data_IF_177692592281
#
_entry.id   IF_177692592281
#
_cell.length_a   1.000
_cell.length_b   1.000
_cell.length_c   1.000
_cell.angle_alpha   90.00
_cell.angle_beta   90.00
_cell.angle_gamma   90.00
#
_symmetry.space_group_name_H-M   'P 1'
#
loop_
_entity.id
_entity.type
_entity.pdbx_description
1 polymer ?
#
# COMPACT_ATOMS: atom_id res chain seq x y z
N UNK A 1 0.52 -3.31 31.16
CA UNK A 1 -0.47 -3.36 30.40
C UNK A 1 0.16 -2.38 29.48
N UNK A 2 0.47 -2.26 28.08
CA UNK A 2 1.09 -1.03 27.27
C UNK A 2 -0.13 0.02 27.57
N UNK A 3 -0.30 1.18 27.64
CA UNK A 3 -0.82 2.69 27.66
C UNK A 3 -1.68 2.55 26.16
N UNK A 4 -1.47 2.23 25.39
CA UNK A 4 -2.28 2.35 24.22
C UNK A 4 -3.08 3.21 24.00
N UNK A 5 -2.92 4.61 23.30
CA UNK A 5 -4.00 5.57 23.25
C UNK A 5 -5.75 5.02 23.09
N UNK A 6 -6.16 5.92 23.03
CA UNK A 6 -7.88 5.54 22.77
C UNK A 6 -8.97 6.70 22.11
N UNK A 7 -9.88 6.32 21.41
CA UNK A 7 -10.87 7.22 20.34
C UNK A 7 -10.40 7.74 19.78
N UNK A 8 -9.88 8.51 18.94
CA UNK A 8 -9.11 9.14 17.86
C UNK A 8 -7.73 9.13 17.80
N UNK A 9 -7.35 8.09 17.01
CA UNK A 9 -6.29 7.61 16.78
C UNK A 9 -6.04 8.02 15.51
N UNK A 10 -4.45 7.87 15.08
CA UNK A 10 -4.05 7.77 13.72
C UNK A 10 -2.94 6.45 13.75
N UNK A 11 -3.21 5.55 12.97
CA UNK A 11 -2.44 4.30 12.53
C UNK A 11 -1.94 4.50 11.01
N UNK A 12 -0.73 3.75 11.53
CA UNK A 12 0.41 3.81 10.90
C UNK A 12 0.43 2.22 10.90
N UNK A 13 0.54 1.28 9.15
CA UNK A 13 0.95 0.50 8.33
C UNK A 13 2.62 0.28 7.86
N UNK A 14 3.37 0.06 7.72
CA UNK A 14 4.91 -0.12 7.45
C UNK A 14 5.34 -1.75 6.59
N UNK A 15 5.50 -1.69 5.50
CA UNK A 15 6.08 -2.79 4.93
C UNK A 15 7.16 -2.86 3.75
N UNK A 16 7.99 -3.65 4.04
CA UNK A 16 8.75 -3.88 3.46
C UNK A 16 8.48 -4.51 1.60
N UNK A 17 9.14 -3.32 0.69
CA UNK A 17 8.54 -3.71 -0.67
C UNK A 17 9.51 -5.01 -1.37
N UNK A 18 9.49 -6.09 -1.77
CA UNK A 18 9.64 -7.14 -2.14
C UNK A 18 10.54 -7.91 -1.16
N UNK A 19 9.96 -8.10 -0.22
CA UNK A 19 10.72 -8.71 1.16
C UNK A 19 11.03 -9.90 0.85
N UNK A 20 10.35 -11.00 -0.34
CA UNK A 20 10.48 -12.10 -0.39
C UNK A 20 11.75 -12.37 -1.30
N UNK A 21 11.65 -11.19 -2.31
CA UNK A 21 13.12 -11.24 -2.98
C UNK A 21 14.53 -10.60 -2.22
N UNK A 22 14.45 -9.96 -0.96
CA UNK A 22 15.52 -10.00 -0.54
C UNK A 22 16.41 -10.84 0.52
N UNK A 23 14.95 -11.84 0.85
CA UNK A 23 15.41 -12.91 1.54
C UNK A 23 16.27 -13.79 0.57
N UNK A 24 15.88 -13.99 -0.61
CA UNK A 24 16.22 -15.00 -1.73
C UNK A 24 17.92 -14.06 -1.78
N UNK A 25 17.78 -12.95 -1.93
CA UNK A 25 18.86 -12.34 -2.35
C UNK A 25 20.41 -12.52 -1.56
N UNK A 26 19.68 -12.48 0.04
CA UNK A 26 20.71 -12.23 1.37
C UNK A 26 20.55 -13.63 2.38
N UNK A 27 19.89 -14.10 2.05
CA UNK A 27 19.67 -15.62 2.39
C UNK A 27 19.98 -15.46 4.27
N UNK A 28 20.98 -16.16 5.02
CA UNK A 28 21.05 -15.76 6.20
C UNK A 28 21.42 -14.48 6.47
N UNK A 29 21.76 -13.56 5.87
CA UNK A 29 21.54 -12.42 6.22
C UNK A 29 20.57 -11.37 6.22
N UNK A 30 19.73 -11.69 5.66
CA UNK A 30 18.11 -11.08 5.88
C UNK A 30 17.61 -10.90 7.13
N UNK A 31 17.65 -11.60 8.13
CA UNK A 31 17.22 -11.21 9.71
C UNK A 31 18.58 -10.31 10.12
N UNK A 32 19.52 -9.76 9.81
CA UNK A 32 19.87 -8.81 10.42
C UNK A 32 19.32 -7.81 9.64
N UNK A 33 19.36 -7.90 7.93
CA UNK A 33 18.55 -6.37 7.77
C UNK A 33 17.35 -6.38 7.99
N UNK A 34 16.44 -7.13 8.25
CA UNK A 34 15.36 -6.79 8.89
C UNK A 34 15.04 -6.33 10.62
N UNK A 35 16.62 -6.74 11.43
CA UNK A 35 16.28 -6.56 12.56
C UNK A 35 16.86 -4.45 12.33
N UNK A 36 17.58 -4.29 11.48
CA UNK A 36 18.00 -3.16 10.99
C UNK A 36 17.31 -2.02 10.80
N UNK A 37 16.21 -2.74 9.57
CA UNK A 37 15.31 -1.86 9.44
C UNK A 37 13.95 -1.21 10.46
N UNK A 38 13.51 -2.67 11.09
CA UNK A 38 12.57 -2.73 12.62
C UNK A 38 12.97 -1.49 13.46
N UNK A 39 14.95 -1.58 13.89
CA UNK A 39 15.15 -0.63 14.87
C UNK A 39 15.23 0.75 14.27
N UNK A 40 15.44 1.46 13.05
CA UNK A 40 15.39 2.47 12.79
C UNK A 40 13.77 2.58 12.33
N UNK A 41 12.47 1.85 12.17
CA UNK A 41 11.41 2.45 12.10
C UNK A 41 11.03 2.54 13.52
N UNK A 42 11.58 1.33 14.78
CA UNK A 42 10.95 2.53 16.29
C UNK A 42 11.63 3.02 16.24
N UNK A 43 12.77 3.50 16.62
CA UNK A 43 13.61 4.94 16.83
C UNK A 43 12.56 6.18 15.89
N UNK A 44 12.47 6.03 14.91
CA UNK A 44 11.25 6.92 14.61
C UNK A 44 10.42 7.05 15.48
N UNK A 45 9.36 5.92 15.28
CA UNK A 45 8.44 6.26 15.88
C UNK A 45 8.15 6.40 17.48
N UNK A 46 9.28 5.90 17.80
CA UNK A 46 9.46 6.53 19.44
C UNK A 46 9.67 8.03 19.83
N UNK A 47 10.29 8.09 19.05
CA UNK A 47 10.94 9.58 19.08
C UNK A 47 9.71 10.64 18.59
N UNK A 48 8.31 10.20 17.81
CA UNK A 48 7.04 10.94 17.44
C UNK A 48 5.99 10.50 18.26
N UNK A 49 6.41 10.01 19.97
CA UNK A 49 5.29 9.52 20.85
C UNK A 49 4.59 8.41 20.62
N UNK A 50 5.11 7.65 18.98
CA UNK A 50 3.98 6.15 18.68
C UNK A 50 4.19 5.26 19.31
N UNK A 51 3.64 4.02 19.55
CA UNK A 51 3.38 3.37 20.10
C UNK A 51 3.25 2.12 19.37
N UNK A 52 4.25 1.29 19.67
CA UNK A 52 3.97 -0.14 18.84
C UNK A 52 3.28 -1.02 19.11
N UNK A 53 2.41 -1.64 18.14
CA UNK A 53 1.47 -2.42 18.51
C UNK A 53 1.83 -3.82 18.39
N UNK A 54 2.01 -4.19 17.26
CA UNK A 54 2.32 -5.21 16.39
C UNK A 54 3.34 -5.37 15.44
N UNK A 55 3.92 -6.42 15.40
CA UNK A 55 5.18 -6.51 14.39
C UNK A 55 4.89 -8.03 13.77
N UNK A 56 4.32 -8.31 12.00
CA UNK A 56 4.50 -9.35 11.51
C UNK A 56 4.99 -9.69 10.58
N UNK A 57 6.64 -10.64 10.46
CA UNK A 57 7.37 -10.68 9.40
C UNK A 57 8.20 -9.50 9.60
N UNK A 58 8.08 -8.96 8.00
CA UNK A 58 8.39 -7.47 7.90
C UNK A 58 8.00 -6.40 8.04
N UNK A 59 6.16 -6.56 8.35
CA UNK A 59 5.74 -5.55 8.57
C UNK A 59 5.37 -5.27 9.85
N UNK A 60 5.12 -3.52 10.36
CA UNK A 60 5.16 -3.42 11.72
C UNK A 60 3.67 -2.06 11.74
N UNK A 61 3.26 -2.81 12.62
CA UNK A 61 1.70 -1.42 13.17
C UNK A 61 2.25 -0.83 14.30
N UNK A 62 1.85 0.75 14.19
CA UNK A 62 1.98 1.71 15.76
C UNK A 62 0.97 2.63 15.06
N UNK A 63 0.46 2.78 16.22
CA UNK A 63 -0.81 3.51 16.56
C UNK A 63 0.10 5.32 17.14
N UNK A 64 -0.79 6.81 16.95
CA UNK A 64 -0.60 8.01 17.24
C UNK A 64 -1.66 8.31 17.95
N UNK A 65 -1.68 9.03 19.08
CA UNK A 65 -2.19 9.81 19.36
C UNK A 65 -3.13 11.31 18.69
N UNK A 66 -2.05 11.62 17.80
CA UNK A 66 -1.80 12.90 17.06
C UNK A 66 -1.55 12.45 15.96
N UNK A 67 -1.86 12.45 14.41
CA UNK A 67 -1.89 12.66 13.37
C UNK A 67 -0.11 13.43 12.86
N UNK A 68 0.03 14.52 13.31
CA UNK A 68 0.75 15.48 13.27
C UNK A 68 2.06 14.40 13.97
N UNK A 69 2.26 13.73 15.07
CA UNK A 69 3.21 12.88 15.42
C UNK A 69 3.25 11.46 14.37
N UNK A 70 2.05 11.12 14.07
CA UNK A 70 1.91 10.09 12.83
C UNK A 70 3.35 10.85 11.45
N UNK A 71 2.83 11.63 11.13
CA UNK A 71 3.17 12.34 9.95
C UNK A 71 4.82 12.36 10.19
N UNK A 72 5.42 12.93 11.06
CA UNK A 72 6.39 13.04 11.55
C UNK A 72 7.55 11.89 11.36
N UNK A 73 6.80 10.92 11.89
CA UNK A 73 7.34 9.57 12.49
C UNK A 73 7.56 8.75 10.94
N UNK A 74 6.57 8.71 10.39
CA UNK A 74 6.65 8.66 9.11
C UNK A 74 7.87 9.23 7.87
N UNK A 75 7.99 10.36 8.07
CA UNK A 75 8.82 11.39 7.28
C UNK A 75 10.44 11.04 7.91
N UNK A 76 10.43 11.11 9.81
CA UNK A 76 11.30 10.44 9.86
C UNK A 76 11.89 9.54 9.89
N UNK A 77 11.24 8.16 9.88
CA UNK A 77 12.03 6.85 8.81
C UNK A 77 12.17 6.41 7.70
N UNK A 78 11.22 7.26 7.24
CA UNK A 78 11.94 7.49 5.32
C UNK A 78 13.25 7.93 5.18
N UNK A 79 13.69 9.37 5.53
CA UNK A 79 14.54 10.05 5.77
C UNK A 79 15.82 8.90 6.35
N UNK A 80 15.51 7.76 7.51
CA UNK A 80 16.84 6.97 8.25
C UNK A 80 16.95 5.91 7.04
N UNK A 81 15.74 5.46 6.56
CA UNK A 81 15.78 3.99 5.56
C UNK A 81 16.84 4.50 4.64
N UNK A 82 16.71 5.85 4.19
CA UNK A 82 17.42 6.13 2.80
C UNK A 82 18.67 6.98 2.92
N UNK A 83 18.80 7.08 4.52
CA UNK A 83 20.05 7.46 4.89
C UNK A 83 21.66 6.42 5.00
N UNK A 84 20.58 5.33 5.56
CA UNK A 84 20.86 4.00 6.05
C UNK A 84 21.93 3.25 5.05
N UNK A 85 22.99 2.69 5.32
CA UNK A 85 24.11 2.15 4.14
C UNK A 85 23.64 0.34 4.80
N UNK A 86 23.16 -0.04 3.53
CA UNK A 86 22.40 -1.44 3.71
C UNK A 86 23.29 -2.36 3.08
N UNK A 87 23.30 -3.65 3.77
CA UNK A 87 24.45 -4.53 3.60
C UNK A 87 24.24 -4.88 1.91
N UNK A 88 25.18 -5.68 1.20
CA UNK A 88 25.63 -6.11 -0.11
C UNK A 88 25.33 -5.17 -1.26
N UNK A 89 24.80 -3.70 -0.77
CA UNK A 89 24.45 -3.06 -1.49
C UNK A 89 23.35 -3.12 -2.16
N UNK A 90 22.32 -3.82 -1.50
CA UNK A 90 20.88 -3.71 -1.20
C UNK A 90 20.00 -2.29 -1.28
N UNK A 91 18.63 -2.17 -1.83
CA UNK A 91 18.08 -1.31 -1.37
C UNK A 91 16.86 -1.69 -0.93
N UNK A 92 16.48 -0.77 0.47
CA UNK A 92 15.48 -1.77 1.32
C UNK A 92 14.27 -0.48 1.51
N UNK A 93 13.35 -0.39 0.53
CA UNK A 93 12.35 0.27 0.68
C UNK A 93 10.67 -0.21 0.83
N UNK A 94 10.67 0.90 1.78
CA UNK A 94 9.57 0.36 2.86
C UNK A 94 8.16 1.58 2.66
N UNK A 95 6.79 0.34 2.13
CA UNK A 95 5.97 1.19 2.10
C UNK A 95 4.95 1.53 3.61
N UNK A 96 4.04 2.51 2.95
CA UNK A 96 3.90 3.11 5.00
C UNK A 96 2.41 3.94 4.09
N UNK A 97 1.28 3.68 4.98
CA UNK A 97 -0.17 3.39 4.81
C UNK A 97 -0.25 4.71 6.39
N UNK A 98 -1.47 5.60 6.37
CA UNK A 98 -1.63 6.45 7.75
C UNK A 98 -3.14 6.65 7.43
N UNK A 99 -3.92 5.94 8.48
CA UNK A 99 -5.71 6.30 8.62
C UNK A 99 -5.67 6.96 9.84
N UNK A 100 -6.51 7.82 9.83
CA UNK A 100 -6.65 8.44 11.60
C UNK A 100 -8.20 8.09 11.50
N UNK A 101 -8.86 7.03 12.84
CA UNK A 101 -10.39 6.77 12.80
C UNK A 101 -10.19 6.25 14.13
N UNK A 102 -11.38 5.72 14.39
CA UNK A 102 -11.77 5.59 16.26
C UNK A 102 -12.00 4.10 15.79
N UNK A 103 -10.28 2.92 15.66
CA UNK A 103 -11.02 1.65 16.48
C UNK A 103 -10.94 1.26 17.22
N UNK A 104 -11.90 0.10 17.55
CA UNK A 104 -12.25 -0.65 18.80
C UNK A 104 -10.67 -1.46 19.54
N UNK A 105 -10.64 -0.39 20.46
CA UNK A 105 -9.53 -1.76 21.50
C UNK A 105 -9.53 -2.54 22.00
N UNK A 106 -9.12 -3.89 22.00
CA UNK A 106 -9.09 -4.93 22.91
C UNK A 106 -7.88 -5.38 23.26
N UNK A 107 -7.62 -6.46 23.76
CA UNK A 107 -6.40 -6.38 24.60
C UNK A 107 -5.01 -7.02 24.01
N UNK A 108 -4.97 -6.99 22.67
CA UNK A 108 -4.22 -7.15 22.04
C UNK A 108 -4.03 -6.14 21.00
N UNK A 109 -4.34 -4.90 20.96
CA UNK A 109 -4.01 -3.86 20.11
C UNK A 109 -5.70 -2.97 19.70
N UNK A 110 -5.74 -3.75 18.55
CA UNK A 110 -6.93 -2.70 17.72
C UNK A 110 -7.49 -3.40 16.71
N UNK A 111 -9.02 -3.23 16.28
CA UNK A 111 -10.07 -4.15 15.82
C UNK A 111 -11.11 -3.00 15.10
N UNK A 112 -11.54 -3.03 13.82
CA UNK A 112 -12.40 -2.33 13.45
C UNK A 112 -12.03 -2.22 11.46
N UNK A 113 -12.66 -1.57 10.76
CA UNK A 113 -12.63 -1.07 9.65
C UNK A 113 -12.12 0.04 9.29
N UNK A 114 -11.03 0.74 10.69
CA UNK A 114 -10.18 1.59 10.43
C UNK A 114 -8.23 0.71 10.03
N UNK A 115 -8.93 -0.03 11.03
CA UNK A 115 -7.46 -1.06 10.97
C UNK A 115 -7.33 -1.72 9.59
N UNK A 116 -8.47 -1.99 9.00
CA UNK A 116 -8.11 -2.41 7.47
C UNK A 116 -8.11 -1.28 6.40
N UNK A 117 -8.40 -0.21 6.25
CA UNK A 117 -8.36 1.02 5.98
C UNK A 117 -6.71 1.43 5.97
N UNK A 118 -6.23 1.59 7.29
CA UNK A 118 -4.84 1.93 6.88
C UNK A 118 -4.26 0.84 6.50
N UNK A 119 -4.25 -0.32 6.89
CA UNK A 119 -3.13 -1.61 5.69
C UNK A 119 -3.99 -1.80 4.66
N UNK A 120 -5.27 -1.12 3.63
CA UNK A 120 -5.19 -0.96 2.38
C UNK A 120 -4.67 0.20 1.98
N UNK A 121 -4.68 0.84 2.44
CA UNK A 121 -3.77 2.41 2.31
C UNK A 121 -2.30 2.18 1.98
N UNK A 122 -1.41 1.13 2.89
CA UNK A 122 -0.29 1.16 3.25
C UNK A 122 -0.07 0.12 1.89
N UNK A 123 -0.85 -1.12 1.62
CA UNK A 123 -0.84 -2.28 0.64
C UNK A 123 -1.04 -1.10 -0.97
N UNK A 124 -1.64 -0.29 -1.23
CA UNK A 124 -1.70 0.67 -2.23
C UNK A 124 -0.36 1.24 -2.74
N UNK A 125 0.29 1.65 -1.50
CA UNK A 125 1.91 2.30 -1.94
C UNK A 125 2.95 1.45 -2.60
N UNK A 126 3.65 2.35 -3.31
CA UNK A 126 5.15 1.43 -3.39
C UNK A 126 6.06 1.48 -2.69
N UNK A 127 7.07 0.59 -2.69
CA UNK A 127 8.31 1.23 -1.33
C UNK A 127 8.97 2.61 -1.51
N UNK A 128 9.31 3.25 -0.32
CA UNK A 128 9.17 4.23 -0.20
C UNK A 128 8.71 5.57 -0.70
N UNK A 129 7.38 5.15 -0.88
CA UNK A 129 6.19 5.98 -0.64
C UNK A 129 5.35 5.84 0.42
N UNK A 130 4.85 6.98 1.00
CA UNK A 130 3.70 7.30 2.47
C UNK A 130 2.52 7.67 2.02
N UNK A 131 1.33 6.78 2.13
CA UNK A 131 -0.33 7.77 1.95
C UNK A 131 -0.92 7.88 2.91
N UNK A 132 -1.77 8.65 2.75
CA UNK A 132 -2.44 9.19 3.62
C UNK A 132 -3.80 9.00 3.13
N UNK A 133 -4.71 8.68 4.11
CA UNK A 133 -6.36 9.17 3.63
C UNK A 133 -6.51 10.41 4.03
N UNK A 134 -7.96 10.90 3.44
CA UNK A 134 -8.57 11.88 3.54
C UNK A 134 -8.44 12.67 4.87
N UNK A 135 -9.31 12.41 6.09
CA UNK A 135 -9.08 12.47 7.36
C UNK A 135 -7.66 12.00 7.90
N UNK A 136 -6.65 11.63 7.73
CA UNK A 136 -5.40 12.23 8.15
C UNK A 136 -4.96 13.46 7.71
N UNK A 137 -4.43 13.46 6.53
CA UNK A 137 -5.00 14.51 5.60
C UNK A 137 -4.88 16.14 5.96
N UNK A 138 -6.43 15.97 6.31
CA UNK A 138 -7.39 17.00 6.83
C UNK A 138 -7.15 17.69 8.07
N UNK A 139 -6.29 16.70 9.70
CA UNK A 139 -6.16 16.89 10.66
C UNK A 139 -4.23 17.35 10.56
N UNK A 140 -3.62 16.99 9.19
CA UNK A 140 -2.09 17.71 9.10
C UNK A 140 -2.02 18.55 7.80
N UNK A 141 -3.08 19.39 7.63
CA UNK A 141 -2.85 20.62 6.53
C UNK A 141 -2.20 21.64 7.08
N UNK A 142 -2.29 21.85 8.73
CA UNK A 142 -1.26 22.44 9.08
C UNK A 142 -0.34 22.69 9.25
N UNK A 143 -0.11 21.41 9.65
CA UNK A 143 1.07 20.71 10.81
C UNK A 143 2.36 20.59 9.65
N UNK A 144 2.66 22.02 8.82
CA UNK A 144 3.66 22.68 8.26
C UNK A 144 4.95 21.75 8.93
N UNK A 145 5.66 20.64 8.39
CA UNK A 145 6.64 20.48 8.48
C UNK A 145 7.80 20.58 7.63
N UNK A 146 9.25 21.42 7.29
CA UNK A 146 10.28 21.73 7.10
C UNK A 146 10.47 20.67 5.65
N UNK A 147 10.54 20.90 4.30
CA UNK A 147 10.40 19.74 3.24
C UNK A 147 9.73 19.05 3.05
N UNK A 148 8.37 19.25 3.39
CA UNK A 148 7.30 18.04 3.35
C UNK A 148 6.09 19.27 2.71
N UNK A 149 5.46 18.12 1.98
CA UNK A 149 4.65 18.82 0.57
C UNK A 149 3.64 17.76 0.75
N UNK A 150 1.99 17.61 0.47
CA UNK A 150 1.31 16.84 0.44
C UNK A 150 0.60 16.99 -1.23
N UNK A 151 0.73 15.55 -1.71
CA UNK A 151 0.48 15.81 -3.06
C UNK A 151 -1.06 15.14 -3.25
N UNK A 152 -2.14 15.44 -3.57
CA UNK A 152 -3.51 14.77 -3.92
C UNK A 152 -3.42 13.94 -5.32
N UNK A 153 -3.71 12.46 -4.82
CA UNK A 153 -3.81 11.52 -5.84
C UNK A 153 -5.12 11.25 -5.96
N UNK A 154 -6.37 11.68 -6.17
CA UNK A 154 -7.73 11.34 -6.05
C UNK A 154 -8.35 10.45 -5.56
N UNK A 155 -9.20 10.05 -5.84
CA UNK A 155 -10.12 9.13 -5.48
C UNK A 155 -9.84 7.47 -6.19
N UNK A 156 -9.73 6.52 -4.97
CA UNK A 156 -9.53 4.89 -5.49
C UNK A 156 -9.97 4.00 -4.80
N UNK A 157 -10.40 3.48 -5.37
CA UNK A 157 -10.96 1.35 -4.69
C UNK A 157 -10.14 1.01 -4.05
N UNK A 158 -10.21 0.97 -3.03
CA UNK A 158 -9.41 -0.17 -2.39
C UNK A 158 -9.92 -1.55 -2.24
N UNK A 159 -8.97 -3.02 -2.01
CA UNK A 159 -9.73 -3.57 -2.06
C UNK A 159 -10.74 -4.21 -0.44
N UNK A 160 -11.40 -4.86 -0.86
CA UNK A 160 -12.64 -4.91 0.29
C UNK A 160 -13.42 -3.74 0.48
N UNK A 161 -13.21 -2.65 0.09
CA UNK A 161 -13.93 -1.61 0.44
C UNK A 161 -14.94 -1.26 -0.69
N UNK A 162 -16.30 -0.56 -1.08
CA UNK A 162 -16.77 -0.26 -1.96
C UNK A 162 -16.97 0.94 -2.41
N UNK A 163 -17.25 1.46 -1.07
CA UNK A 163 -16.24 3.29 -1.73
C UNK A 163 -15.62 3.51 -2.13
N UNK A 164 -15.37 4.18 -2.93
CA UNK A 164 -13.46 4.68 -3.60
C UNK A 164 -12.99 6.15 -2.33
N UNK A 165 -12.14 6.13 -2.25
CA UNK A 165 -11.54 7.07 -0.96
C UNK A 165 -10.47 8.00 -1.60
N UNK A 166 -10.25 8.90 -1.20
CA UNK A 166 -9.23 10.02 -1.56
C UNK A 166 -7.86 9.54 -0.75
N UNK A 167 -6.81 9.59 -1.50
CA UNK A 167 -5.80 9.50 -1.28
C UNK A 167 -4.67 10.53 -1.71
N UNK A 168 -3.54 10.71 -0.27
CA UNK A 168 -2.66 12.20 -0.70
C UNK A 168 -1.13 11.03 -0.15
N UNK A 169 -0.21 11.73 -1.23
CA UNK A 169 0.85 11.15 -1.12
C UNK A 169 1.55 12.05 -0.10
N UNK A 170 2.50 11.85 0.76
CA UNK A 170 3.71 12.68 1.47
C UNK A 170 4.88 12.99 0.57
N UNK A 171 5.20 13.71 0.16
CA UNK A 171 6.01 14.56 -1.01
C UNK A 171 7.43 15.15 0.08
N UNK A 172 8.46 14.22 0.70
CA UNK A 172 9.77 14.88 1.41
C UNK A 172 10.67 15.09 0.26
N UNK A 173 11.03 16.05 0.84
CA UNK A 173 12.26 16.66 0.57
C UNK A 173 13.60 15.95 0.47
N UNK A 174 14.16 15.71 -1.31
CA UNK A 174 15.52 14.76 -1.29
C UNK A 174 15.11 13.42 -0.71
N UNK A 175 14.14 12.88 -0.97
CA UNK A 175 13.34 11.75 -1.51
C UNK A 175 12.65 11.11 -2.70
N UNK A 176 12.79 10.33 -3.35
CA UNK A 176 11.92 9.77 -4.55
C UNK A 176 10.52 10.67 -4.29
N UNK A 177 10.16 10.89 -5.14
CA UNK A 177 8.13 11.79 -5.26
C UNK A 177 7.49 11.22 -6.56
N UNK A 178 7.85 10.28 -7.53
CA UNK A 178 7.40 10.01 -8.40
C UNK A 178 7.26 8.44 -8.28
N UNK A 179 6.24 8.09 -8.05
CA UNK A 179 6.05 6.61 -7.90
C UNK A 179 5.28 5.77 -8.99
N UNK A 180 4.59 5.08 -9.80
CA UNK A 180 3.84 4.17 -10.62
C UNK A 180 2.15 4.71 -10.33
N UNK A 181 1.73 4.09 -10.98
CA UNK A 181 0.53 4.09 -10.47
C UNK A 181 0.06 3.72 -8.95
N UNK A 182 -0.61 3.74 -7.85
CA UNK A 182 -1.16 3.14 -6.77
C UNK A 182 -2.07 1.69 -7.24
N UNK A 183 -1.38 0.57 -6.58
CA UNK A 183 -1.73 -0.64 -6.75
C UNK A 183 -3.15 -0.89 -5.79
N UNK A 184 -4.08 -0.21 -6.76
CA UNK A 184 -5.80 -0.25 -6.18
C UNK A 184 -6.25 -1.09 -7.24
N UNK A 185 -7.44 -1.43 -7.22
CA UNK A 185 -8.77 -2.00 -8.20
C UNK A 185 -8.71 -1.20 -9.17
N UNK A 186 -8.98 0.41 -9.44
CA UNK A 186 -8.73 1.20 -10.36
C UNK A 186 -7.50 1.39 -10.42
N UNK A 187 -6.23 1.12 -10.50
CA UNK A 187 -4.65 1.39 -10.74
C UNK A 187 -4.56 0.00 -11.86
N UNK A 188 -5.30 -1.20 -11.91
CA UNK A 188 -5.16 -2.29 -12.60
C UNK A 188 -6.12 -1.76 -13.75
N UNK A 189 -5.65 -0.73 -14.24
CA UNK A 189 -5.96 -0.17 -15.62
C UNK A 189 -5.63 -1.03 -16.59
N UNK A 190 -6.18 -1.85 -17.57
CA UNK A 190 -6.48 -2.78 -18.58
C UNK A 190 -4.77 -3.38 -18.69
N UNK A 191 -4.52 -3.99 -18.18
CA UNK A 191 -3.40 -5.19 -18.16
C UNK A 191 -3.63 -5.65 -19.32
N UNK A 192 -4.55 -5.94 -20.01
CA UNK A 192 -5.21 -6.59 -21.56
C UNK A 192 -3.89 -6.22 -22.42
N UNK A 193 -2.83 -6.93 -22.41
CA UNK A 193 -1.99 -6.78 -23.97
C UNK A 193 -2.85 -6.46 -24.90
N UNK A 194 -2.50 -4.44 -25.69
CA UNK A 194 -3.26 -4.52 -26.63
C UNK A 194 -2.66 -5.67 -28.07
N UNK A 195 -3.75 -5.71 -28.57
CA UNK A 195 -2.90 -7.23 -29.54
C UNK A 195 -2.54 -6.11 -30.79
N UNK A 196 -1.37 -6.42 -31.24
CA UNK A 196 -0.84 -5.41 -32.67
C UNK A 196 -1.31 -5.75 -33.27
N UNK A 197 -2.71 -6.41 -33.74
CA UNK A 197 -3.15 -6.78 -35.01
C UNK A 197 -4.52 -6.58 -34.52
N UNK A 198 -5.65 -6.27 -35.68
CA UNK A 198 -6.72 -6.28 -35.43
C UNK A 198 -7.13 -7.93 -35.75
N UNK A 199 -8.52 -8.62 -34.86
CA UNK A 199 -9.06 -9.43 -34.50
C UNK A 199 -9.44 -9.89 -36.04
N UNK A 200 -9.77 -10.68 -36.98
CA UNK A 200 -10.00 -11.01 -37.92
C UNK A 200 -10.80 -12.53 -37.84
N UNK A 201 -11.80 -12.43 -38.47
CA UNK A 201 -12.14 -13.62 -38.75
C UNK A 201 -13.48 -14.72 -37.74
N UNK A 202 -13.58 -13.82 -36.47
CA UNK A 202 -13.86 -14.09 -35.00
C UNK A 202 -15.05 -13.10 -34.61
N UNK A 203 -15.79 -12.52 -35.31
CA UNK A 203 -16.27 -11.25 -35.01
C UNK A 203 -18.11 -12.33 -34.47
N UNK A 204 -18.77 -13.68 -34.88
CA UNK A 204 -19.42 -14.05 -34.37
C UNK A 204 -19.14 -14.74 -33.07
N UNK A 205 -17.75 -15.12 -32.82
CA UNK A 205 -17.66 -16.00 -31.48
C UNK A 205 -17.52 -14.68 -30.40
N UNK A 206 -17.14 -13.59 -31.15
CA UNK A 206 -16.50 -12.39 -30.24
C UNK A 206 -18.53 -11.87 -30.04
N UNK A 207 -19.23 -11.95 -30.34
CA UNK A 207 -20.98 -11.97 -30.30
C UNK A 207 -21.14 -12.63 -29.59
N UNK A 208 -21.23 -14.22 -29.94
CA UNK A 208 -21.65 -14.96 -28.63
C UNK A 208 -20.98 -14.58 -27.25
N UNK A 209 -19.81 -14.75 -26.69
CA UNK A 209 -19.28 -14.36 -25.71
C UNK A 209 -19.63 -13.26 -25.25
N UNK A 210 -19.43 -12.06 -25.97
CA UNK A 210 -20.61 -10.76 -25.25
C UNK A 210 -21.88 -10.65 -24.75
N UNK A 211 -22.44 -11.62 -25.71
CA UNK A 211 -23.94 -12.54 -25.15
C UNK A 211 -24.04 -12.76 -23.76
N UNK A 212 -23.04 -13.90 -23.70
CA UNK A 212 -22.98 -14.86 -22.41
C UNK A 212 -22.65 -14.16 -21.26
N UNK A 213 -21.47 -12.99 -21.76
CA UNK A 213 -21.31 -12.30 -20.28
C UNK A 213 -22.16 -10.98 -19.52
N UNK A 214 -23.16 -10.44 -20.88
CA UNK A 214 -23.85 -9.77 -20.34
C UNK A 214 -25.55 -10.48 -19.63
N UNK A 215 -25.29 -11.43 -19.55
CA UNK A 215 -26.17 -12.33 -19.19
C UNK A 215 -26.15 -12.23 -17.67
N UNK A 216 -27.46 -12.07 -16.49
CA UNK A 216 -27.07 -12.07 -14.97
C UNK A 216 -26.57 -13.02 -14.78
N UNK A 217 -27.04 -14.23 -14.91
CA UNK A 217 -27.10 -15.80 -14.11
C UNK A 217 -25.79 -16.19 -14.98
N UNK A 218 -25.13 -16.06 -15.86
CA UNK A 218 -23.64 -15.97 -16.40
C UNK A 218 -22.88 -15.30 -15.46
N UNK A 219 -21.68 -16.19 -14.89
CA UNK A 219 -20.91 -15.69 -13.79
C UNK A 219 -19.54 -16.05 -14.48
N UNK A 220 -19.48 -17.22 -15.18
CA UNK A 220 -18.20 -17.98 -15.41
C UNK A 220 -18.23 -17.88 -17.14
N UNK A 221 -17.17 -17.69 -17.65
CA UNK A 221 -17.59 -18.35 -18.95
C UNK A 221 -16.11 -18.49 -19.50
N UNK A 222 -16.09 -19.86 -19.91
CA UNK A 222 -14.45 -20.55 -20.19
C UNK A 222 -14.20 -20.81 -21.71
N UNK A 223 -13.27 -20.50 -22.54
CA UNK A 223 -12.69 -20.77 -23.57
C UNK A 223 -11.76 -21.81 -23.85
N UNK A 224 -12.27 -23.12 -24.44
CA UNK A 224 -11.78 -24.45 -24.56
C UNK A 224 -11.42 -24.33 -25.96
N UNK A 225 -10.12 -25.44 -26.38
CA UNK A 225 -9.78 -25.90 -27.80
C UNK A 225 -8.75 -26.00 -27.44
N UNK A 226 -8.12 -26.31 -28.59
CA UNK A 226 -6.31 -26.85 -28.94
C UNK A 226 -5.43 -25.59 -28.87
N UNK A 227 -4.36 -26.09 -28.48
CA UNK A 227 -2.70 -24.82 -28.56
C UNK A 227 -3.17 -24.23 -29.61
N UNK A 228 -2.87 -23.13 -29.49
CA UNK A 228 -2.73 -21.81 -31.39
C UNK A 228 -3.74 -21.68 -31.70
N UNK A 229 -4.87 -21.52 -30.74
CA UNK A 229 -6.33 -21.31 -31.84
C UNK A 229 -7.01 -19.86 -31.63
N UNK A 230 -6.29 -18.93 -30.50
CA UNK A 230 -6.21 -17.81 -30.94
C UNK A 230 -7.28 -17.79 -29.56
N UNK A 231 -7.37 -18.54 -28.44
CA UNK A 231 -8.29 -18.11 -27.10
C UNK A 231 -7.74 -17.25 -26.36
N UNK A 232 -7.12 -16.95 -26.13
CA UNK A 232 -6.29 -15.41 -24.91
C UNK A 232 -6.62 -14.50 -26.19
N UNK A 233 -6.44 -14.38 -27.51
CA UNK A 233 -6.82 -13.08 -28.11
C UNK A 233 -8.25 -12.94 -28.48
N UNK A 234 -8.88 -13.67 -28.61
CA UNK A 234 -10.29 -13.68 -28.15
C UNK A 234 -10.92 -13.33 -26.82
N UNK A 235 -10.45 -13.46 -25.80
CA UNK A 235 -10.74 -13.27 -24.12
C UNK A 235 -9.63 -11.63 -24.02
N UNK A 236 -9.17 -11.07 -24.89
CA UNK A 236 -8.92 -9.57 -24.67
C UNK A 236 -9.83 -8.89 -25.40
#
# INVERSE_FOLDING_TARGET
MRDLPTGTITLLFTDIEGSTHLLHQLGDGYGELLASCRALLRSAFQGQRGHEVDTQGDAMFAVFARASDALSAAVAAQRALAAYSWPQGVVVRVRMGLHTGEPSRVTEGYVGLDVHRATRIMSAAHGGQVLLSQTTRDLVAHAGAEGVSLRDLGEHRLKDFEQAMRLYQVVIAGLPADFPPLKTLDGRADTLPVPPTTLVGREDEVAQIGKLLRREDVRLVTLTGPGGTGKSRLAI
#
